data_IF_707756505830
#
_entry.id   IF_707756505830
#
_cell.length_a   1.000
_cell.length_b   1.000
_cell.length_c   1.000
_cell.angle_alpha   90.00
_cell.angle_beta   90.00
_cell.angle_gamma   90.00
#
_symmetry.space_group_name_H-M   'P 1'
#
loop_
_entity.id
_entity.type
_entity.pdbx_description
1 polymer ?
#
# COMPACT_ATOMS: atom_id res chain seq x y z
N UNK A 1 1.48 1.95 -12.37
CA UNK A 1 0.26 2.46 -13.25
C UNK A 1 -1.29 2.05 -12.78
N UNK A 2 -1.62 0.42 -12.03
CA UNK A 2 -2.79 0.44 -11.81
C UNK A 2 -3.76 1.45 -10.84
N UNK A 3 -2.72 2.15 -10.07
CA UNK A 3 -3.42 2.78 -9.30
C UNK A 3 -3.59 4.36 -9.68
N UNK A 4 -3.21 4.69 -10.96
CA UNK A 4 -3.04 6.19 -11.06
C UNK A 4 -4.45 6.68 -10.82
N UNK A 5 -5.77 6.42 -11.78
CA UNK A 5 -6.62 6.78 -11.44
C UNK A 5 -7.43 6.64 -9.68
N UNK A 6 -7.01 5.87 -9.38
CA UNK A 6 -7.30 6.54 -7.82
C UNK A 6 -6.87 7.22 -7.34
N UNK A 7 -5.58 7.91 -7.29
CA UNK A 7 -5.19 9.36 -6.91
C UNK A 7 -5.91 10.58 -6.63
N UNK A 8 -6.63 10.78 -7.87
CA UNK A 8 -7.34 11.93 -7.81
C UNK A 8 -8.70 11.39 -6.56
N UNK A 9 -9.10 10.73 -5.81
CA UNK A 9 -10.00 9.96 -4.76
C UNK A 9 -9.56 10.98 -3.61
N UNK A 10 -9.61 12.13 -3.17
CA UNK A 10 -8.72 12.54 -1.95
C UNK A 10 -9.78 12.46 -0.94
N UNK A 11 -10.63 12.02 -0.81
CA UNK A 11 -11.83 11.52 0.35
C UNK A 11 -11.86 10.24 0.26
N UNK A 12 -10.96 9.75 0.07
CA UNK A 12 -10.98 7.84 -0.11
C UNK A 12 -10.94 7.66 1.22
N UNK A 13 -12.17 6.92 2.03
CA UNK A 13 -11.38 6.41 3.30
C UNK A 13 -10.90 4.65 3.41
N UNK A 14 -11.87 4.16 2.29
CA UNK A 14 -11.17 2.98 2.61
C UNK A 14 -11.21 2.15 0.88
N UNK A 15 -10.15 1.68 1.10
CA UNK A 15 -9.60 0.59 -0.68
C UNK A 15 -9.71 -0.59 0.23
N UNK A 16 -10.24 -1.14 -0.64
CA UNK A 16 -9.97 -3.16 -0.41
C UNK A 16 -10.23 -3.39 -1.51
N UNK A 17 -8.82 -4.22 -2.07
CA UNK A 17 -8.86 -4.81 -3.37
C UNK A 17 -8.15 -6.26 -2.76
N UNK A 18 -9.33 -7.00 -3.24
CA UNK A 18 -8.80 -9.21 -3.27
C UNK A 18 -8.69 -9.73 -4.30
N UNK A 19 -7.93 -10.64 -4.40
CA UNK A 19 -8.13 -11.34 -4.95
C UNK A 19 -7.87 -11.38 -6.80
N UNK A 20 -6.60 -12.00 -7.45
CA UNK A 20 -6.89 -11.59 -8.92
C UNK A 20 -6.32 -10.88 -9.70
N UNK A 21 -6.16 -9.93 -8.85
CA UNK A 21 -5.10 -8.52 -9.49
C UNK A 21 -3.47 -9.25 -9.28
N UNK A 22 -2.62 -9.46 -10.45
CA UNK A 22 -0.97 -9.01 -10.33
C UNK A 22 -1.03 -7.67 -10.51
N UNK A 23 -0.84 -6.94 -8.76
CA UNK A 23 -0.29 -5.55 -8.88
C UNK A 23 0.93 -5.86 -8.18
N UNK A 24 1.92 -5.05 -8.57
CA UNK A 24 3.05 -4.67 -8.30
C UNK A 24 2.90 -3.64 -7.90
N UNK A 25 3.62 -3.41 -6.62
CA UNK A 25 3.32 -1.95 -5.93
C UNK A 25 4.52 -1.62 -4.48
N UNK A 26 5.80 -0.95 -5.09
CA UNK A 26 6.53 -0.71 -4.34
C UNK A 26 6.27 0.24 -3.32
N UNK A 27 7.28 0.42 -2.64
CA UNK A 27 7.59 1.32 -1.37
C UNK A 27 6.74 3.00 -2.10
N UNK A 28 7.59 3.30 -3.34
CA UNK A 28 7.58 4.55 -3.89
C UNK A 28 5.96 5.09 -4.46
N UNK A 29 5.77 3.92 -5.11
CA UNK A 29 4.08 3.47 -5.64
C UNK A 29 3.28 3.93 -4.10
N UNK A 30 3.22 2.96 -3.00
CA UNK A 30 2.56 3.25 -2.24
C UNK A 30 2.62 4.31 -1.18
N UNK A 31 3.91 5.06 -1.30
CA UNK A 31 4.09 6.44 -0.72
C UNK A 31 3.15 7.84 -1.42
N UNK A 32 3.08 7.75 -3.14
CA UNK A 32 2.62 8.53 -3.79
C UNK A 32 0.89 8.55 -3.66
N UNK A 33 0.64 7.11 -3.13
CA UNK A 33 -1.16 6.72 -3.28
C UNK A 33 -1.52 7.36 -1.92
N UNK A 34 -0.91 7.16 -1.48
CA UNK A 34 -1.04 7.19 0.20
C UNK A 34 -0.89 8.60 0.49
N UNK A 35 0.20 9.45 0.09
CA UNK A 35 0.05 11.04 -0.08
C UNK A 35 -1.36 11.48 -0.38
N UNK A 36 -2.29 11.45 -1.31
CA UNK A 36 -3.22 11.47 -2.36
C UNK A 36 -4.65 11.05 -0.94
N UNK A 37 -4.43 10.11 -0.02
CA UNK A 37 -5.42 9.74 0.70
C UNK A 37 -5.11 10.05 2.49
N UNK A 38 -5.45 11.32 2.60
CA UNK A 38 -4.99 11.93 4.25
C UNK A 38 -6.76 11.28 4.84
N UNK A 39 -7.42 11.05 4.49
CA UNK A 39 -8.78 10.31 4.94
C UNK A 39 -8.73 8.91 5.37
N UNK A 40 -7.60 8.00 5.06
CA UNK A 40 -7.74 6.49 4.95
C UNK A 40 -7.80 6.07 5.84
N UNK A 41 -9.36 5.11 6.40
CA UNK A 41 -9.50 4.51 7.57
C UNK A 41 -9.17 3.32 7.57
N UNK A 42 -9.75 2.47 5.91
CA UNK A 42 -9.29 0.77 5.99
C UNK A 42 -8.00 0.92 4.57
N UNK A 43 -7.15 0.33 4.64
CA UNK A 43 -6.62 -0.27 3.31
C UNK A 43 -6.49 -1.77 3.78
N UNK A 44 -7.19 -2.24 2.34
CA UNK A 44 -6.45 -3.78 1.93
C UNK A 44 -6.27 -4.12 0.98
N UNK A 45 -5.12 -4.27 0.85
CA UNK A 45 -4.53 -4.78 -0.25
C UNK A 45 -3.90 -6.31 -0.36
N UNK A 46 -4.85 -7.40 -0.28
CA UNK A 46 -4.27 -8.35 -0.28
C UNK A 46 -4.03 -9.65 -2.12
N UNK A 47 -3.02 -8.67 -2.96
CA UNK A 47 -2.65 -9.20 -3.75
C UNK A 47 -1.32 -9.72 -3.80
N UNK A 48 -1.48 -11.56 -3.68
CA UNK A 48 -0.12 -12.10 -4.06
C UNK A 48 -0.34 -12.49 -5.55
N UNK A 49 1.09 -11.96 -6.28
CA UNK A 49 1.44 -12.61 -7.29
C UNK A 49 1.98 -13.97 -7.41
N UNK A 50 1.45 -14.81 -8.41
CA UNK A 50 2.25 -16.26 -8.30
C UNK A 50 3.27 -16.27 -9.18
N UNK A 51 4.07 -15.17 -9.90
CA UNK A 51 4.88 -14.85 -10.65
C UNK A 51 5.82 -14.32 -9.79
N UNK A 52 6.97 -14.53 -9.53
CA UNK A 52 8.27 -14.29 -8.65
C UNK A 52 8.69 -12.73 -9.20
N UNK A 53 8.34 -11.73 -10.05
CA UNK A 53 8.74 -10.72 -10.43
C UNK A 53 7.78 -9.01 -9.98
N UNK A 54 7.02 -9.52 -9.00
CA UNK A 54 6.04 -8.46 -8.58
C UNK A 54 7.11 -7.84 -7.27
N UNK A 55 7.19 -6.34 -7.25
CA UNK A 55 7.68 -5.49 -6.01
C UNK A 55 6.82 -5.46 -5.18
N UNK A 56 6.85 -6.02 -4.12
CA UNK A 56 6.17 -6.10 -3.21
C UNK A 56 6.42 -4.71 -1.96
N UNK A 57 5.94 -4.19 -1.07
CA UNK A 57 6.33 -2.85 -0.51
C UNK A 57 7.27 -3.66 0.62
N UNK A 58 7.66 -2.79 1.52
CA UNK A 58 8.74 -3.16 2.66
C UNK A 58 8.09 -2.61 3.95
N UNK A 59 8.37 -2.95 4.96
CA UNK A 59 8.38 -2.55 6.15
C UNK A 59 8.27 -1.27 6.91
N UNK A 60 9.69 -0.25 6.00
CA UNK A 60 9.81 1.19 5.25
C UNK A 60 8.70 1.65 4.70
N UNK A 61 8.72 1.14 3.43
CA UNK A 61 7.24 1.51 3.11
C UNK A 61 6.00 1.31 4.20
N UNK A 62 5.58 0.96 4.82
CA UNK A 62 4.46 0.74 5.73
C UNK A 62 4.63 1.68 6.87
N UNK A 63 6.02 1.61 7.18
CA UNK A 63 5.96 2.94 8.49
C UNK A 63 5.61 4.21 7.41
N UNK A 64 6.09 4.90 6.48
CA UNK A 64 5.77 5.66 5.90
C UNK A 64 4.24 6.09 5.55
N UNK A 65 3.36 4.78 5.39
CA UNK A 65 1.80 4.94 4.96
C UNK A 65 1.63 5.42 6.46
N UNK A 66 2.02 4.96 7.57
CA UNK A 66 1.42 4.45 8.76
C UNK A 66 1.63 6.41 9.33
N UNK A 67 2.68 7.07 9.00
CA UNK A 67 2.63 8.53 9.23
C UNK A 67 1.72 9.63 8.33
N UNK A 68 1.49 8.86 7.51
CA UNK A 68 0.51 10.06 6.45
C UNK A 68 -0.70 9.72 6.53
N UNK A 69 -1.28 8.71 7.03
CA UNK A 69 -2.12 8.24 7.20
C UNK A 69 -2.81 7.85 8.80
N UNK A 70 -3.28 9.01 9.26
CA UNK A 70 -3.05 9.27 10.99
C UNK A 70 -4.70 8.66 11.23
N UNK A 71 -5.53 8.39 10.17
CA UNK A 71 -6.75 7.76 10.88
C UNK A 71 -6.83 6.16 10.04
N UNK A 72 -5.90 5.92 9.96
CA UNK A 72 -6.00 4.25 9.63
C UNK A 72 -6.18 3.00 11.02
N UNK A 73 -7.27 2.78 10.71
CA UNK A 73 -7.45 1.87 11.39
C UNK A 73 -7.76 0.10 11.66
N UNK A 74 -7.53 0.07 10.18
CA UNK A 74 -7.37 -1.31 9.26
C UNK A 74 -6.81 -1.44 8.34
N UNK A 75 -5.05 -2.16 8.60
CA UNK A 75 -4.56 -2.35 7.57
C UNK A 75 -4.34 -3.54 7.05
N UNK A 76 -4.40 -4.12 6.00
CA UNK A 76 -4.05 -5.48 5.36
C UNK A 76 -3.43 -5.35 4.12
N UNK A 77 -2.05 -5.69 4.33
CA UNK A 77 -0.60 -5.62 3.32
C UNK A 77 0.02 -6.79 3.23
N UNK A 78 0.32 -6.86 1.88
CA UNK A 78 1.26 -8.12 1.98
C UNK A 78 2.87 -7.22 1.57
N UNK A 79 3.88 -7.63 2.75
CA UNK A 79 5.22 -6.72 2.28
C UNK A 79 5.87 -8.28 2.51
N UNK A 80 7.43 -7.11 1.87
CA UNK A 80 8.52 -8.22 1.59
C UNK A 80 9.68 -8.18 2.96
N UNK A 81 9.18 -9.33 3.35
CA UNK A 81 9.76 -9.55 4.97
C UNK A 81 11.66 -9.74 4.82
N UNK A 82 11.83 -9.96 3.64
CA UNK A 82 13.37 -10.11 3.29
C UNK A 82 13.97 -9.10 3.50
N UNK A 83 13.75 -7.98 3.72
CA UNK A 83 14.34 -6.50 3.23
C UNK A 83 13.58 -5.85 4.56
N UNK A 84 14.21 -6.10 5.31
CA UNK A 84 13.97 -5.46 7.26
C UNK A 84 14.95 -3.91 7.36
N UNK A 85 15.67 -3.51 6.26
CA UNK A 85 15.95 -2.17 6.39
C UNK A 85 15.16 -0.83 7.00
N UNK A 86 15.69 -0.60 7.93
CA UNK A 86 14.79 0.62 8.66
C UNK A 86 13.93 0.18 10.45
N UNK A 87 14.34 -0.98 10.97
CA UNK A 87 13.94 -1.16 12.57
C UNK A 87 15.35 -1.06 13.29
N UNK A 88 15.95 0.16 13.33
CA UNK A 88 17.27 0.59 13.96
C UNK A 88 16.36 1.42 15.23
#
# INVERSE_FOLDING_TARGET
>A
DAFIPLQACHNLTQLSIERGCDVSLSDEELYQLVRNWPKLEVLKISCCSSFGDTTMPTLHGLIKLLRLCPNLASLALVIDTTKLDGID
#
